data_IF_943531298911
#
_entry.id   IF_943531298911
#
_cell.length_a   1.000
_cell.length_b   1.000
_cell.length_c   1.000
_cell.angle_alpha   90.00
_cell.angle_beta   90.00
_cell.angle_gamma   90.00
#
_symmetry.space_group_name_H-M   'P 1'
#
loop_
_entity.id
_entity.type
_entity.pdbx_description
1 polymer ?
#
# COMPACT_ATOMS: atom_id res chain seq x y z
N UNK A 1 14.31 32.40 11.67
CA UNK A 1 13.64 31.33 12.42
C UNK A 1 12.17 31.45 11.68
N UNK A 2 12.38 30.67 10.19
CA UNK A 2 11.24 30.65 9.46
C UNK A 2 10.48 29.49 10.22
N UNK A 3 9.04 29.63 9.58
CA UNK A 3 7.76 28.60 9.95
C UNK A 3 7.99 27.03 8.61
N UNK A 4 8.34 26.20 9.92
CA UNK A 4 7.54 25.00 9.95
C UNK A 4 6.40 24.79 8.47
N UNK A 5 6.15 25.57 7.60
CA UNK A 5 5.23 25.82 6.82
C UNK A 5 4.69 23.77 6.15
N UNK A 6 3.20 23.70 7.21
CA UNK A 6 3.07 22.14 7.42
C UNK A 6 1.95 21.74 6.42
N UNK A 7 3.42 21.22 5.37
CA UNK A 7 2.97 20.92 4.23
C UNK A 7 3.77 19.22 4.01
N UNK A 8 3.34 18.53 3.33
CA UNK A 8 3.67 17.20 2.86
C UNK A 8 4.10 16.93 1.53
N UNK A 9 4.11 15.91 1.11
CA UNK A 9 4.29 15.18 -0.19
C UNK A 9 3.75 13.95 -0.44
N UNK A 10 3.49 13.77 -1.69
CA UNK A 10 2.65 12.42 -2.45
C UNK A 10 3.66 12.21 -3.66
N UNK A 11 3.64 11.21 -3.21
CA UNK A 11 4.72 10.37 -4.74
C UNK A 11 3.43 8.88 -5.44
N UNK A 12 3.96 9.40 -6.25
CA UNK A 12 2.99 7.71 -6.90
C UNK A 12 4.39 7.33 -8.54
N UNK A 13 3.67 6.34 -8.75
CA UNK A 13 4.67 5.96 -9.78
C UNK A 13 4.04 5.64 -11.19
N UNK A 14 4.63 5.95 -11.74
CA UNK A 14 4.13 6.15 -13.65
C UNK A 14 3.39 4.41 -14.24
N UNK A 15 4.70 3.56 -13.01
CA UNK A 15 4.67 1.94 -14.32
C UNK A 15 4.71 2.41 -16.19
N UNK A 16 5.50 3.04 -16.45
CA UNK A 16 5.30 2.81 -17.93
C UNK A 16 6.53 2.50 -18.21
N UNK A 17 6.70 2.37 -19.43
CA UNK A 17 8.09 1.57 -20.12
C UNK A 17 9.72 2.11 -19.86
N UNK A 18 9.07 3.53 -19.64
CA UNK A 18 10.33 4.27 -18.71
C UNK A 18 9.61 4.62 -17.67
N UNK A 19 9.73 3.84 -16.73
CA UNK A 19 9.27 4.00 -15.15
C UNK A 19 9.87 5.34 -14.77
N UNK A 20 8.84 6.09 -13.76
CA UNK A 20 9.06 7.41 -12.93
C UNK A 20 8.22 7.35 -11.88
N UNK A 21 8.76 8.60 -10.85
CA UNK A 21 7.86 8.77 -9.92
C UNK A 21 7.41 9.94 -9.85
N UNK A 22 6.24 10.67 -9.89
CA UNK A 22 5.63 11.96 -10.11
C UNK A 22 5.67 12.13 -8.30
N UNK A 23 6.16 13.45 -8.29
CA UNK A 23 6.12 14.02 -6.68
C UNK A 23 5.08 15.43 -6.68
N UNK A 24 4.54 15.67 -5.73
CA UNK A 24 3.68 16.41 -5.54
C UNK A 24 3.67 17.27 -4.03
N UNK A 25 3.40 18.48 -4.37
CA UNK A 25 3.65 19.34 -2.66
C UNK A 25 2.28 19.14 -2.14
N UNK A 26 2.10 19.00 -1.12
CA UNK A 26 0.95 19.06 -0.16
C UNK A 26 0.94 20.42 0.88
N UNK A 27 0.30 21.12 -0.16
CA UNK A 27 -0.15 22.57 1.02
C UNK A 27 -0.78 21.97 2.69
N UNK A 28 -0.95 23.07 3.46
CA UNK A 28 -1.77 22.66 4.70
C UNK A 28 -3.12 22.31 4.84
N UNK A 29 -3.84 22.58 3.36
CA UNK A 29 -5.07 22.42 3.18
C UNK A 29 -5.32 21.34 2.13
N UNK A 30 -4.27 20.66 2.16
CA UNK A 30 -4.45 19.26 1.44
C UNK A 30 -4.06 19.36 -0.09
N UNK A 31 -4.23 20.66 -0.70
CA UNK A 31 -4.08 20.76 -2.24
C UNK A 31 -2.99 20.36 -2.72
N UNK A 32 -2.85 19.72 -3.95
CA UNK A 32 -1.70 19.17 -4.64
C UNK A 32 -0.77 20.56 -5.68
N UNK A 33 0.52 20.35 -5.57
CA UNK A 33 1.19 21.40 -6.58
C UNK A 33 2.29 20.22 -7.22
N UNK A 34 2.44 20.05 -8.31
CA UNK A 34 3.22 19.03 -8.78
C UNK A 34 5.06 19.91 -8.45
N UNK A 35 5.78 18.93 -8.03
CA UNK A 35 6.95 19.12 -7.86
C UNK A 35 7.95 18.54 -9.25
N UNK A 36 7.99 17.45 -9.91
CA UNK A 36 8.29 17.13 -11.08
C UNK A 36 8.11 15.69 -11.28
N UNK A 37 8.93 14.60 -12.27
CA UNK A 37 9.23 13.60 -12.38
C UNK A 37 10.41 13.11 -12.65
N UNK A 38 10.47 12.09 -11.71
CA UNK A 38 11.82 11.42 -11.13
C UNK A 38 11.78 10.12 -11.91
N UNK A 39 12.62 9.96 -12.41
CA UNK A 39 12.62 8.59 -13.36
C UNK A 39 13.88 7.44 -12.32
N UNK A 40 12.91 5.78 -12.61
CA UNK A 40 13.34 5.11 -11.39
C UNK A 40 14.63 4.45 -11.88
N UNK A 41 14.76 4.76 -13.14
CA UNK A 41 16.21 4.26 -13.58
C UNK A 41 15.63 2.44 -14.45
N UNK A 42 14.67 1.91 -14.36
CA UNK A 42 14.27 0.75 -14.36
C UNK A 42 12.84 0.81 -15.21
N UNK A 43 11.95 -0.03 -15.27
CA UNK A 43 11.29 -0.01 -16.74
C UNK A 43 9.51 -0.84 -15.61
N UNK A 44 8.62 -0.64 -15.65
CA UNK A 44 6.81 -0.98 -15.25
C UNK A 44 6.21 -1.88 -17.15
N UNK A 45 5.12 -2.28 -16.93
CA UNK A 45 4.84 -2.96 -17.55
C UNK A 45 4.12 -2.21 -18.51
N UNK A 46 3.35 -1.13 -18.43
CA UNK A 46 2.77 -0.35 -19.59
C UNK A 46 1.47 -1.01 -19.50
N UNK A 47 1.21 -1.80 -18.15
CA UNK A 47 -0.51 -2.77 -18.18
C UNK A 47 -1.25 -1.38 -16.89
N UNK A 48 -2.24 -0.84 -17.41
CA UNK A 48 -3.05 -0.06 -16.25
C UNK A 48 -3.45 -1.30 -14.81
N UNK A 49 -3.78 -0.89 -13.81
CA UNK A 49 -3.96 -1.53 -12.66
C UNK A 49 -2.70 -2.67 -12.21
N UNK A 50 -1.49 -1.85 -11.88
CA UNK A 50 -0.26 -2.87 -10.89
C UNK A 50 -1.35 -3.18 -9.78
N UNK A 51 -1.64 -4.65 -9.84
CA UNK A 51 -2.18 -5.25 -8.46
C UNK A 51 -1.39 -5.27 -7.41
N UNK A 52 -1.12 -4.08 -6.53
CA UNK A 52 -0.26 -4.20 -5.27
C UNK A 52 -0.85 -2.76 -4.86
N UNK A 53 -0.66 -2.54 -3.54
CA UNK A 53 -0.86 -1.72 -2.55
C UNK A 53 0.77 -2.26 -2.21
N UNK A 54 1.70 -0.52 -2.09
CA UNK A 54 3.18 -0.74 -1.39
C UNK A 54 4.12 -0.92 -2.62
N UNK A 55 3.58 -0.12 -3.63
CA UNK A 55 4.66 -0.58 -5.60
C UNK A 55 5.38 0.96 -4.87
N UNK A 56 5.03 1.66 -4.27
CA UNK A 56 5.64 3.15 -4.30
C UNK A 56 5.36 3.26 -2.49
N UNK A 57 6.88 3.04 -1.79
CA UNK A 57 7.17 2.55 -0.17
C UNK A 57 8.22 4.16 0.39
N UNK A 58 7.53 4.66 1.30
CA UNK A 58 8.34 5.42 2.00
C UNK A 58 9.16 4.58 3.22
N UNK A 59 10.30 5.10 3.37
CA UNK A 59 10.89 4.31 4.87
C UNK A 59 10.66 4.98 5.99
N UNK A 60 10.33 4.10 6.96
CA UNK A 60 10.39 4.37 8.47
C UNK A 60 10.76 6.05 8.95
N UNK A 61 12.35 6.08 8.42
CA UNK A 61 13.12 7.32 8.82
C UNK A 61 12.94 8.58 7.57
N UNK A 62 11.68 8.38 6.88
CA UNK A 62 11.91 9.59 6.28
C UNK A 62 12.58 9.94 4.89
N UNK A 63 13.56 9.55 4.77
CA UNK A 63 14.89 9.30 4.05
C UNK A 63 14.46 8.87 2.45
N UNK A 64 14.03 7.91 2.43
CA UNK A 64 14.09 7.29 1.26
C UNK A 64 12.48 6.74 0.38
N UNK A 65 13.01 6.83 -0.78
CA UNK A 65 11.42 6.20 -1.59
C UNK A 65 11.71 4.54 -2.47
N UNK A 66 10.76 3.91 -1.98
CA UNK A 66 11.83 2.54 -2.91
C UNK A 66 10.09 2.43 -3.85
N UNK A 67 10.60 1.73 -4.93
CA UNK A 67 9.35 1.90 -5.91
C UNK A 67 9.79 0.58 -6.78
N UNK A 68 9.16 -0.61 -6.78
CA UNK A 68 9.26 -1.74 -8.10
C UNK A 68 8.92 -1.46 -9.56
N UNK A 69 10.04 -1.74 -10.23
CA UNK A 69 9.67 -2.32 -11.69
C UNK A 69 9.25 -3.31 -12.03
N UNK A 70 8.11 -3.46 -12.47
CA UNK A 70 7.07 -4.35 -12.73
C UNK A 70 7.98 -5.54 -13.81
N UNK A 71 8.83 -4.71 -15.09
CA UNK A 71 9.09 -4.97 -16.30
C UNK A 71 10.95 -5.21 -16.03
N UNK A 72 11.46 -4.10 -15.51
CA UNK A 72 12.91 -4.80 -15.25
C UNK A 72 13.32 -5.58 -13.88
N UNK A 73 12.36 -6.19 -13.61
CA UNK A 73 12.48 -6.99 -12.11
C UNK A 73 13.80 -6.53 -11.40
N UNK A 74 13.43 -5.18 -10.98
CA UNK A 74 14.48 -4.70 -10.12
C UNK A 74 13.61 -3.87 -8.98
N UNK A 75 14.71 -3.00 -8.07
CA UNK A 75 13.72 -2.07 -7.03
C UNK A 75 14.96 -1.17 -7.12
N UNK A 76 14.18 0.45 -7.43
CA UNK A 76 14.88 1.58 -7.15
C UNK A 76 14.33 2.18 -5.55
N UNK A 77 15.80 3.05 -5.49
CA UNK A 77 16.32 3.31 -3.76
C UNK A 77 16.58 4.85 -4.31
N UNK A 78 15.28 5.55 -3.50
CA UNK A 78 15.72 7.11 -4.03
C UNK A 78 16.05 8.22 -2.69
N UNK A 79 16.91 8.79 -2.07
CA UNK A 79 16.94 10.07 -1.51
C UNK A 79 15.64 11.07 -1.53
N UNK A 80 14.65 11.32 -0.63
CA UNK A 80 14.37 12.67 -0.42
C UNK A 80 15.06 13.68 -0.03
N UNK A 81 14.79 14.76 -0.85
CA UNK A 81 15.27 15.50 -0.37
C UNK A 81 13.88 16.91 0.44
N UNK A 82 14.40 17.54 0.60
CA UNK A 82 13.84 18.50 1.72
C UNK A 82 12.27 19.45 0.66
N UNK A 83 12.46 19.82 -0.15
CA UNK A 83 11.97 20.10 -1.28
C UNK A 83 10.56 19.32 -1.81
N UNK A 84 10.77 18.12 -1.66
CA UNK A 84 9.88 16.94 -1.70
C UNK A 84 10.40 15.90 -2.87
N UNK A 85 11.71 16.77 -3.62
CA UNK A 85 12.23 16.15 -4.95
C UNK A 85 12.95 14.56 -4.58
N UNK A 86 12.99 14.51 -5.60
CA UNK A 86 14.24 12.83 -5.63
C UNK A 86 14.90 13.04 -6.13
N UNK A 87 15.92 11.81 -5.95
CA UNK A 87 17.02 11.54 -6.07
C UNK A 87 17.47 10.21 -6.33
N UNK A 88 17.50 9.36 -7.73
CA UNK A 88 17.73 7.94 -7.28
C UNK A 88 19.06 7.36 -7.37
N UNK A 89 19.34 6.79 -6.09
CA UNK A 89 20.73 6.30 -5.56
C UNK A 89 20.98 5.06 -5.96
N UNK A 90 19.98 3.95 -6.50
CA UNK A 90 20.46 2.90 -6.66
C UNK A 90 19.35 1.92 -7.45
N UNK A 91 19.21 1.19 -7.97
CA UNK A 91 18.58 0.03 -8.49
C UNK A 91 19.19 -1.31 -7.96
N UNK A 92 18.26 -2.43 -7.58
CA UNK A 92 19.02 -3.80 -7.40
C UNK A 92 18.18 -4.68 -8.22
N UNK A 93 18.38 -6.07 -8.44
CA UNK A 93 17.32 -6.70 -8.77
C UNK A 93 17.00 -7.61 -7.93
N UNK A 94 15.27 -7.61 -8.02
CA UNK A 94 14.62 -8.57 -6.84
C UNK A 94 13.93 -9.61 -7.55
N UNK A 95 13.88 -10.05 -8.76
CA UNK A 95 12.81 -11.19 -9.31
C UNK A 95 12.21 -10.65 -9.94
N UNK A 96 11.42 -11.58 -10.37
CA UNK A 96 10.57 -11.26 -11.83
C UNK A 96 9.40 -10.67 -11.17
N UNK A 97 8.90 -9.69 -12.09
CA UNK A 97 7.63 -8.82 -11.50
C UNK A 97 7.68 -8.24 -10.05
N UNK A 98 8.08 -8.08 -10.00
CA UNK A 98 8.26 -7.48 -8.50
C UNK A 98 6.90 -6.72 -8.61
N UNK A 99 6.13 -6.23 -7.24
CA UNK A 99 4.97 -5.75 -7.60
C UNK A 99 4.69 -5.21 -6.19
N UNK A 100 5.15 -5.58 -4.98
CA UNK A 100 5.06 -4.94 -3.70
C UNK A 100 6.31 -4.71 -2.54
N UNK A 101 6.43 -3.63 -2.21
CA UNK A 101 7.66 -3.60 -1.47
C UNK A 101 7.50 -3.45 0.25
N UNK A 102 7.73 -3.75 1.09
CA UNK A 102 7.78 -3.59 2.69
C UNK A 102 9.07 -3.28 3.17
N UNK A 103 8.97 -2.26 4.38
CA UNK A 103 10.22 -1.56 4.76
C UNK A 103 10.19 -1.75 6.44
N UNK A 104 11.31 -1.83 6.65
CA UNK A 104 11.39 -1.94 8.46
C UNK A 104 12.89 -1.71 9.31
N UNK A 105 12.95 -0.74 9.24
CA UNK A 105 14.16 -0.39 9.98
C UNK A 105 15.85 -0.72 9.18
N UNK A 106 15.30 -0.26 8.04
CA UNK A 106 16.72 -0.59 6.68
C UNK A 106 16.43 -1.87 6.24
N UNK A 107 15.99 -2.81 6.82
CA UNK A 107 15.14 -3.77 6.25
C UNK A 107 13.97 -4.28 4.92
N UNK A 108 14.36 -4.86 3.83
CA UNK A 108 13.70 -4.44 2.90
C UNK A 108 13.34 -5.96 2.32
N UNK A 109 11.69 -6.03 2.04
CA UNK A 109 11.13 -7.14 1.15
C UNK A 109 10.96 -6.74 0.30
N UNK A 110 10.75 -7.89 -1.07
CA UNK A 110 10.09 -7.15 -2.35
C UNK A 110 9.30 -8.62 -2.81
N UNK A 111 7.99 -8.41 -2.63
CA UNK A 111 6.93 -9.24 -3.39
C UNK A 111 6.93 -9.31 -4.63
N UNK A 112 7.34 -10.55 -5.25
CA UNK A 112 7.31 -11.14 -7.01
C UNK A 112 5.85 -11.50 -6.90
N UNK A 113 6.02 -11.50 -7.94
CA UNK A 113 4.56 -12.25 -9.04
C UNK A 113 4.53 -13.09 -10.13
N UNK A 114 5.84 -12.67 -11.13
CA UNK A 114 6.15 -13.70 -12.06
C UNK A 114 6.74 -15.16 -12.19
N UNK A 115 7.44 -14.92 -10.35
CA UNK A 115 7.49 -16.23 -9.59
C UNK A 115 7.36 -16.10 -7.97
N UNK A 116 6.13 -16.26 -7.90
CA UNK A 116 5.70 -15.50 -6.33
C UNK A 116 6.52 -15.90 -5.40
N UNK A 117 7.26 -14.98 -4.71
CA UNK A 117 8.30 -14.99 -3.88
C UNK A 117 8.71 -14.19 -3.24
N UNK A 118 9.91 -13.63 -2.30
CA UNK A 118 9.78 -12.63 -1.85
C UNK A 118 11.17 -12.61 -1.38
N UNK A 119 12.43 -11.60 -1.57
CA UNK A 119 13.76 -11.72 -1.77
C UNK A 119 13.70 -10.35 -0.66
N UNK A 120 15.21 -10.81 0.22
CA UNK A 120 15.13 -9.72 1.04
C UNK A 120 16.26 -8.76 0.20
N UNK A 121 16.53 -7.59 0.95
CA UNK A 121 17.47 -6.57 1.01
C UNK A 121 17.91 -5.80 2.12
N UNK A 122 19.02 -4.89 2.27
CA UNK A 122 19.31 -3.90 3.53
C UNK A 122 19.74 -2.46 2.71
N UNK A 123 19.32 -1.49 3.12
CA UNK A 123 19.49 -0.02 3.19
C UNK A 123 20.62 0.04 3.70
N UNK A 124 21.49 0.04 3.29
CA UNK A 124 23.00 0.71 3.79
C UNK A 124 23.80 1.54 3.03
N UNK A 125 23.53 2.70 3.58
CA UNK A 125 23.72 3.99 3.13
C UNK A 125 23.03 4.07 2.00
N UNK A 126 23.04 4.58 1.02
CA UNK A 126 22.39 4.84 -0.25
C UNK A 126 22.70 3.96 -1.37
N UNK A 127 22.53 2.41 -0.89
CA UNK A 127 22.67 1.36 -1.44
C UNK A 127 21.55 0.16 -1.13
N UNK A 128 20.64 -0.54 -1.32
CA UNK A 128 20.44 -1.75 -1.11
C UNK A 128 21.31 -2.83 -1.62
N UNK A 129 21.67 -3.42 -0.74
CA UNK A 129 22.50 -4.53 -0.29
C UNK A 129 21.66 -5.72 -0.34
N UNK A 130 21.64 -6.82 -1.11
CA UNK A 130 21.23 -8.40 -0.89
C UNK A 130 21.23 -8.76 0.16
N UNK A 131 20.02 -9.12 1.26
CA UNK A 131 20.02 -10.49 1.94
C UNK A 131 20.90 -11.96 1.84
N UNK A 132 21.65 -12.33 1.97
CA UNK A 132 22.04 -13.29 1.38
C UNK A 132 20.90 -14.64 1.86
N UNK A 133 20.58 -15.95 0.98
CA UNK A 133 19.96 -16.82 1.41
C UNK A 133 18.88 -16.14 1.98
N UNK A 134 18.17 -14.91 1.53
CA UNK A 134 16.75 -14.36 2.15
C UNK A 134 15.27 -14.85 1.05
N UNK A 135 15.60 -15.28 -0.25
CA UNK A 135 14.56 -15.73 -1.50
C UNK A 135 13.95 -16.86 -0.84
N UNK A 136 12.59 -16.63 -0.88
CA UNK A 136 11.86 -17.58 -0.70
C UNK A 136 9.95 -17.63 -1.49
N UNK A 137 10.45 -19.10 -1.63
CA UNK A 137 8.90 -19.07 -2.75
C UNK A 137 8.00 -19.22 -1.89
N UNK A 138 6.83 -18.28 -2.56
CA UNK A 138 5.40 -18.35 -1.47
C UNK A 138 4.84 -19.99 -1.74
N UNK A 139 4.17 -20.59 -0.77
CA UNK A 139 3.89 -21.44 -0.43
C UNK A 139 3.28 -22.43 -1.60
N UNK A 140 2.43 -21.46 -2.15
CA UNK A 140 1.67 -22.06 -3.61
C UNK A 140 2.51 -21.17 -4.74
N UNK A 141 2.31 -22.11 -5.97
CA UNK A 141 2.84 -21.53 -7.18
C UNK A 141 1.18 -20.60 -8.10
N UNK A 142 0.19 -20.98 -7.61
CA UNK A 142 -0.84 -20.04 -7.93
C UNK A 142 -1.76 -19.46 -6.63
N UNK A 143 -0.49 -18.71 -5.71
CA UNK A 143 -0.91 -17.62 -4.63
C UNK A 143 -1.39 -16.21 -5.10
N UNK A 144 -0.92 -15.93 -6.69
CA UNK A 144 -0.91 -14.49 -7.10
C UNK A 144 -1.31 -13.50 -5.75
N UNK A 145 -0.04 -13.25 -5.36
CA UNK A 145 0.29 -12.62 -3.91
C UNK A 145 -0.04 -10.79 -4.22
N UNK A 146 -0.80 -10.12 -3.60
CA UNK A 146 -1.06 -9.04 -3.71
C UNK A 146 -0.23 -7.71 -3.06
N UNK A 147 -0.04 -8.08 -1.56
CA UNK A 147 0.58 -7.13 -0.69
C UNK A 147 1.36 -7.93 -0.01
N UNK A 148 2.71 -6.80 0.11
CA UNK A 148 3.92 -7.44 1.60
C UNK A 148 3.66 -6.63 2.54
N UNK A 149 3.69 -6.69 3.60
CA UNK A 149 3.98 -5.58 5.30
C UNK A 149 4.52 -6.01 6.39
N UNK A 150 5.40 -5.20 6.92
CA UNK A 150 6.08 -5.73 8.40
C UNK A 150 4.91 -5.26 9.56
N UNK A 151 4.63 -6.22 10.58
CA UNK A 151 3.88 -5.96 11.65
C UNK A 151 5.08 -4.73 12.22
N UNK A 152 4.04 -3.12 13.25
CA UNK A 152 4.99 -2.40 13.41
C UNK A 152 6.25 -3.04 14.19
N UNK A 153 6.39 -3.71 14.43
CA UNK A 153 7.68 -4.04 15.49
C UNK A 153 8.47 -4.98 14.81
N UNK A 154 8.29 -5.28 13.61
CA UNK A 154 8.82 -6.05 12.19
C UNK A 154 9.25 -7.42 12.66
N UNK A 155 8.87 -7.83 13.67
CA UNK A 155 8.91 -9.07 14.01
C UNK A 155 8.34 -10.36 13.37
N UNK A 156 7.45 -9.62 12.22
CA UNK A 156 6.29 -10.33 10.91
C UNK A 156 6.47 -9.99 9.95
N UNK A 157 6.30 -10.60 9.34
CA UNK A 157 6.41 -10.02 7.40
C UNK A 157 4.45 -10.75 7.27
N UNK A 158 3.57 -10.22 6.56
CA UNK A 158 2.38 -10.45 6.15
C UNK A 158 2.26 -10.73 4.86
N UNK A 159 1.45 -11.44 4.05
CA UNK A 159 1.53 -11.42 2.53
C UNK A 159 0.06 -12.35 2.22
N UNK A 160 -0.56 -11.29 2.02
CA UNK A 160 -1.81 -11.37 1.51
C UNK A 160 -1.60 -11.93 -0.02
N UNK A 161 -2.59 -13.66 -0.25
CA UNK A 161 -2.60 -14.59 -1.30
C UNK A 161 -4.11 -14.63 -1.88
N UNK A 162 -4.34 -13.72 -3.39
CA UNK A 162 -5.75 -13.61 -3.44
C UNK A 162 -6.26 -15.19 -4.13
N UNK A 163 -5.08 -15.79 -4.73
CA UNK A 163 -5.31 -16.99 -5.60
C UNK A 163 -5.59 -18.53 -4.38
N UNK A 164 -4.94 -18.43 -3.73
CA UNK A 164 -5.71 -19.71 -2.28
C UNK A 164 -6.50 -18.97 -1.37
N UNK A 165 -6.46 -18.01 -1.07
CA UNK A 165 -7.92 -17.52 -0.01
C UNK A 165 -7.15 -17.40 1.17
N UNK A 166 -6.17 -16.93 1.21
CA UNK A 166 -4.94 -17.02 2.49
C UNK A 166 -4.25 -16.02 2.76
N UNK A 167 -4.04 -15.50 4.07
CA UNK A 167 -2.88 -15.04 4.89
C UNK A 167 -1.74 -15.71 5.38
N UNK A 168 -0.37 -14.91 4.52
CA UNK A 168 0.75 -16.17 4.99
C UNK A 168 1.65 -14.81 5.81
N UNK A 169 2.24 -15.61 6.50
CA UNK A 169 3.03 -14.98 7.94
C UNK A 169 4.30 -15.44 8.15
N UNK A 170 5.10 -14.87 7.84
CA UNK A 170 6.98 -15.42 7.95
C UNK A 170 7.67 -14.53 9.61
N UNK A 171 7.83 -15.48 10.29
CA UNK A 171 8.94 -14.96 11.71
C UNK A 171 9.93 -14.17 10.95
N UNK A 172 10.47 -12.83 11.43
CA UNK A 172 11.21 -12.62 10.83
C UNK A 172 12.72 -12.35 12.19
N UNK A 173 13.78 -12.86 11.47
CA UNK A 173 14.87 -12.95 12.25
C UNK A 173 15.89 -11.93 12.59
N UNK A 174 16.85 -11.96 13.56
CA UNK A 174 17.17 -10.15 13.69
C UNK A 174 18.05 -9.70 12.63
N UNK A 175 18.66 -10.77 12.25
CA UNK A 175 19.30 -10.86 11.08
C UNK A 175 18.36 -10.32 9.58
N UNK A 176 17.42 -10.71 9.74
CA UNK A 176 16.28 -10.10 8.90
C UNK A 176 15.80 -11.15 8.17
N UNK A 177 16.35 -12.83 8.28
CA UNK A 177 16.06 -13.77 7.90
C UNK A 177 14.36 -14.48 7.64
N UNK A 178 13.74 -14.81 7.03
CA UNK A 178 12.77 -15.52 7.24
C UNK A 178 12.65 -16.69 7.78
N UNK A 179 11.66 -17.14 8.63
CA UNK A 179 11.38 -18.23 9.04
C UNK A 179 10.15 -18.99 8.13
N UNK A 180 9.43 -20.35 8.43
CA UNK A 180 9.07 -21.11 8.10
C UNK A 180 7.58 -20.53 7.92
N UNK A 181 6.70 -20.42 6.47
CA UNK A 181 5.62 -19.77 6.28
C UNK A 181 4.79 -20.49 7.42
N UNK A 182 3.70 -19.64 7.97
CA UNK A 182 2.07 -20.12 8.25
C UNK A 182 0.95 -19.39 7.69
N UNK A 183 0.52 -20.71 7.09
CA UNK A 183 -0.77 -20.37 5.82
C UNK A 183 -1.65 -20.00 7.03
N UNK A 184 -2.48 -19.01 7.19
CA UNK A 184 -4.01 -18.83 7.47
C UNK A 184 -5.22 -18.94 6.57
N UNK A 185 -6.06 -19.49 6.41
CA UNK A 185 -6.93 -18.87 5.44
C UNK A 185 -7.70 -17.42 5.94
N UNK A 186 -8.02 -16.81 4.85
CA UNK A 186 -8.59 -15.54 5.11
C UNK A 186 -10.41 -15.68 5.26
N UNK A 187 -11.32 -14.97 6.01
CA UNK A 187 -11.87 -15.25 6.56
C UNK A 187 -13.07 -15.06 5.22
N UNK A 188 -12.58 -13.65 4.55
CA UNK A 188 -13.34 -14.09 2.98
C UNK A 188 -12.90 -13.90 1.88
N UNK A 189 -13.13 -14.46 0.56
CA UNK A 189 -12.13 -15.21 -0.62
C UNK A 189 -11.50 -13.78 -1.10
N UNK A 190 -10.89 -13.99 -1.98
CA UNK A 190 -9.67 -12.70 -2.39
C UNK A 190 -9.28 -12.11 -1.53
N UNK A 191 -8.45 -12.28 -0.43
CA UNK A 191 -7.69 -10.94 0.44
C UNK A 191 -6.67 -10.40 -0.62
N UNK A 192 -7.14 -9.12 -0.52
CA UNK A 192 -6.72 -8.27 -1.47
C UNK A 192 -5.72 -7.05 -1.24
N UNK A 193 -5.88 -5.60 -0.42
CA UNK A 193 -4.90 -5.36 0.53
C UNK A 193 -5.21 -5.45 2.12
N UNK A 194 -4.50 -5.15 2.73
CA UNK A 194 -4.21 -4.77 4.42
C UNK A 194 -3.54 -3.90 4.87
N UNK A 195 -3.93 -3.13 6.12
CA UNK A 195 -3.51 -2.41 6.86
C UNK A 195 -3.10 -3.07 7.96
N UNK A 196 -2.15 -2.76 8.99
CA UNK A 196 -1.91 -2.84 10.27
C UNK A 196 -2.03 -2.10 11.63
N UNK A 197 -2.76 -1.74 11.96
CA UNK A 197 -2.79 -0.97 13.51
C UNK A 197 -1.33 -0.71 14.33
N UNK A 198 -1.13 0.26 15.01
CA UNK A 198 -0.13 0.76 15.95
C UNK A 198 -0.40 -0.66 17.21
N UNK A 199 -1.78 -0.98 17.48
CA UNK A 199 -2.10 -2.04 18.02
C UNK A 199 -2.05 -3.45 18.10
N UNK A 200 -1.89 -3.04 16.74
CA UNK A 200 -1.54 -4.64 16.07
C UNK A 200 -2.57 -5.58 15.50
N UNK A 201 -3.44 -5.14 15.58
CA UNK A 201 -4.67 -5.48 14.06
C UNK A 201 -4.36 -5.64 13.36
N UNK A 202 -4.67 -6.22 12.38
CA UNK A 202 -4.62 -6.78 11.03
C UNK A 202 -5.92 -6.50 10.27
N UNK A 203 -6.08 -5.48 9.03
CA UNK A 203 -7.42 -5.36 8.88
C UNK A 203 -7.07 -5.93 7.23
N UNK A 204 -7.82 -6.41 6.47
CA UNK A 204 -7.59 -7.25 5.70
C UNK A 204 -8.98 -7.03 4.67
N UNK A 205 -8.99 -6.58 3.20
CA UNK A 205 -9.58 -6.66 2.38
C UNK A 205 -9.80 -7.63 1.92
N UNK A 206 -11.53 -7.85 1.08
CA UNK A 206 -11.86 -9.27 0.54
C UNK A 206 -12.74 -8.34 -0.85
N UNK A 207 -11.99 -9.07 -1.99
CA UNK A 207 -12.63 -8.58 -3.09
C UNK A 207 -13.65 -9.46 -3.77
N UNK A 208 -13.76 -11.15 -2.89
CA UNK A 208 -14.86 -11.60 -3.27
C UNK A 208 -15.10 -12.08 -5.05
N UNK A 209 -13.84 -12.70 -5.39
CA UNK A 209 -13.93 -12.19 -6.94
C UNK A 209 -14.28 -11.66 -7.31
N UNK A 210 -14.26 -10.13 -7.65
CA UNK A 210 -14.62 -9.25 -8.22
C UNK A 210 -16.63 -9.38 -7.94
N UNK A 211 -17.18 -10.26 -7.45
CA UNK A 211 -18.33 -9.58 -7.06
C UNK A 211 -18.92 -9.18 -6.76
N UNK A 212 -20.09 -8.36 -7.54
CA UNK A 212 -20.77 -7.06 -7.42
C UNK A 212 -21.87 -7.10 -6.40
N UNK A 213 -21.13 -6.11 -5.35
CA UNK A 213 -22.30 -6.31 -3.84
C UNK A 213 -21.33 -6.76 -2.97
N UNK A 214 -20.47 -7.40 -2.86
CA UNK A 214 -19.79 -8.46 -2.13
C UNK A 214 -18.43 -7.95 -1.30
N UNK A 215 -18.26 -6.64 -1.34
CA UNK A 215 -16.61 -6.18 -0.78
C UNK A 215 -17.02 -5.98 0.40
N UNK A 216 -15.91 -6.73 1.15
CA UNK A 216 -15.71 -6.58 2.71
C UNK A 216 -14.36 -6.43 3.01
N UNK A 217 -14.51 -6.30 4.46
CA UNK A 217 -13.30 -6.49 4.96
C UNK A 217 -13.57 -7.03 7.00
N UNK A 218 -11.96 -8.00 7.23
CA UNK A 218 -11.77 -8.63 8.09
C UNK A 218 -10.90 -7.98 9.16
N UNK A 219 -10.97 -8.67 10.36
CA UNK A 219 -10.02 -7.92 10.84
C UNK A 219 -9.40 -9.18 11.48
N UNK A 220 -8.27 -9.15 12.13
CA UNK A 220 -6.89 -10.38 13.29
C UNK A 220 -6.22 -9.15 14.23
N UNK A 221 -6.08 -10.10 15.13
CA UNK A 221 -4.83 -10.03 16.07
C UNK A 221 -3.94 -10.79 15.65
N UNK A 222 -2.57 -10.34 15.42
CA UNK A 222 -1.25 -10.71 15.43
C UNK A 222 -0.70 -11.44 16.63
N UNK A 223 -0.30 -12.27 17.83
CA UNK A 223 -0.34 -12.61 18.91
C UNK A 223 0.27 -13.68 18.62
N UNK A 224 1.97 -13.28 19.12
CA UNK A 224 3.22 -14.40 19.41
C UNK A 224 3.55 -15.30 18.50
N UNK A 225 2.72 -15.41 17.20
CA UNK A 225 2.99 -16.23 15.98
C UNK A 225 1.83 -16.29 15.34
N UNK A 226 0.65 -16.14 16.14
CA UNK A 226 -0.81 -16.58 15.56
C UNK A 226 -1.36 -15.46 14.48
N UNK A 227 -2.38 -15.65 13.45
CA UNK A 227 -3.06 -14.70 13.16
C UNK A 227 -4.37 -14.77 12.84
N UNK A 228 -5.16 -14.56 14.73
CA UNK A 228 -6.54 -14.97 14.56
C UNK A 228 -7.60 -13.78 14.74
N UNK A 229 -8.37 -14.61 14.00
CA UNK A 229 -9.71 -13.62 13.45
C UNK A 229 -10.19 -13.15 14.55
N UNK A 230 -10.46 -11.76 14.53
CA UNK A 230 -11.37 -10.97 15.19
C UNK A 230 -12.98 -10.78 14.69
N UNK A 231 -12.90 -10.19 13.46
CA UNK A 231 -14.00 -9.76 12.78
C UNK A 231 -14.31 -10.36 12.27
N UNK A 232 -15.01 -11.54 11.20
CA UNK A 232 -15.77 -11.85 10.15
C UNK A 232 -15.92 -11.22 9.10
N UNK A 233 -15.59 -11.00 7.60
CA UNK A 233 -16.03 -10.26 6.70
C UNK A 233 -16.89 -9.23 7.12
N UNK A 234 -16.86 -8.31 7.22
CA UNK A 234 -17.77 -7.10 7.26
C UNK A 234 -18.26 -6.19 5.78
N UNK A 235 -19.13 -6.65 5.31
CA UNK A 235 -19.59 -6.34 3.67
C UNK A 235 -19.66 -4.46 3.91
N UNK A 236 -19.28 -4.06 2.72
CA UNK A 236 -20.22 -2.59 2.76
C UNK A 236 -20.68 -2.16 1.74
N UNK A 237 -21.10 -3.67 0.87
CA UNK A 237 -22.22 -3.40 -0.17
C UNK A 237 -21.70 -3.08 -1.24
N UNK A 238 -20.03 -2.37 -1.72
CA UNK A 238 -19.76 -1.99 -2.79
C UNK A 238 -19.25 -2.76 -3.27
N UNK A 239 -18.27 -2.53 -4.59
CA UNK A 239 -17.73 -3.99 -4.85
C UNK A 239 -16.06 -3.28 -5.91
N UNK A 240 -15.68 -4.77 -6.08
CA UNK A 240 -14.01 -4.46 -6.23
C UNK A 240 -13.49 -3.28 -5.04
N UNK A 241 -13.32 -3.99 -4.02
CA UNK A 241 -12.55 -3.61 -3.38
C UNK A 241 -10.65 -3.72 -3.27
N UNK A 242 -10.46 -2.38 -3.05
CA UNK A 242 -8.81 -2.75 -3.26
C UNK A 242 -8.03 -3.09 -2.07
N UNK A 243 -8.00 -1.36 -1.26
CA UNK A 243 -6.54 -1.52 -0.72
C UNK A 243 -7.61 -0.95 0.56
N UNK A 244 -6.68 -0.75 1.75
CA UNK A 244 -6.89 -0.20 3.30
C UNK A 244 -5.83 0.80 3.57
N UNK A 245 -6.14 1.85 4.14
CA UNK A 245 -5.17 3.09 4.91
C UNK A 245 -5.88 2.94 6.57
N UNK A 246 -5.40 2.73 7.45
CA UNK A 246 -5.50 3.21 8.92
C UNK A 246 -5.53 4.84 9.58
N UNK A 247 -5.52 5.46 9.93
CA UNK A 247 -5.70 6.42 10.99
C UNK A 247 -4.69 6.16 12.04
N UNK A 248 -3.75 6.75 11.99
CA UNK A 248 -2.30 6.93 12.99
C UNK A 248 -3.08 6.49 14.48
N UNK A 249 -4.49 6.94 15.22
CA UNK A 249 -5.13 6.90 16.40
C UNK A 249 -5.52 5.18 16.38
N UNK A 250 -5.36 4.59 15.25
CA UNK A 250 -6.32 2.81 15.66
C UNK A 250 -7.48 3.08 15.17
N UNK A 251 -8.36 4.23 14.84
CA UNK A 251 -9.62 4.46 15.33
C UNK A 251 -10.30 3.93 13.39
N UNK A 252 -9.75 4.15 12.47
CA UNK A 252 -10.74 4.08 11.30
C UNK A 252 -9.47 3.29 10.56
N UNK A 253 -10.64 2.77 9.74
CA UNK A 253 -9.82 2.04 8.10
C UNK A 253 -10.92 2.68 7.19
N UNK A 254 -9.83 3.16 5.66
CA UNK A 254 -10.78 3.42 4.89
C UNK A 254 -10.10 2.57 3.80
N UNK A 255 -11.01 2.45 3.08
CA UNK A 255 -10.84 1.07 1.34
C UNK A 255 -11.39 1.58 0.45
N UNK A 256 -11.13 1.89 -0.49
CA UNK A 256 -11.30 2.08 -1.94
C UNK A 256 -12.16 0.90 -2.24
N UNK A 257 -12.94 1.41 -3.36
CA UNK A 257 -13.75 0.47 -4.03
C UNK A 257 -13.62 0.74 -5.19
N UNK A 258 -13.24 0.07 -6.10
CA UNK A 258 -12.82 0.41 -7.76
C UNK A 258 -14.24 0.87 -8.30
N UNK A 259 -15.13 0.20 -8.47
CA UNK A 259 -16.23 -0.33 -9.29
C UNK A 259 -17.19 1.01 -9.79
N UNK A 260 -17.49 1.75 -8.27
CA UNK A 260 -18.22 2.74 -8.18
C UNK A 260 -17.52 4.21 -7.34
N UNK A 261 -16.41 4.42 -7.30
CA UNK A 261 -15.41 5.23 -7.09
C UNK A 261 -15.60 5.63 -5.62
N UNK A 262 -15.98 5.15 -4.55
CA UNK A 262 -16.20 4.89 -3.61
C UNK A 262 -14.94 4.82 -2.33
N UNK A 263 -14.78 5.46 -1.79
CA UNK A 263 -14.40 5.43 -0.37
C UNK A 263 -15.32 4.90 1.04
N UNK A 264 -14.83 3.72 1.44
CA UNK A 264 -15.65 3.20 2.82
C UNK A 264 -14.53 3.21 3.85
N UNK A 265 -15.72 3.59 4.94
CA UNK A 265 -15.17 3.75 6.13
C UNK A 265 -15.42 2.54 7.27
N UNK A 266 -14.84 1.60 7.89
CA UNK A 266 -14.61 0.99 9.04
C UNK A 266 -13.79 1.81 10.02
N UNK A 267 -15.23 1.48 11.22
CA UNK A 267 -14.68 1.76 12.97
C UNK A 267 -13.82 0.58 13.00
N UNK A 268 -12.66 0.95 13.82
CA UNK A 268 -12.21 -0.28 14.28
C UNK A 268 -11.70 0.40 16.03
N UNK A 269 -12.66 -1.09 16.62
CA UNK A 269 -13.03 -1.26 18.62
C UNK A 269 -11.70 -1.27 18.80
N UNK A 270 -11.23 -0.97 20.15
CA UNK A 270 -9.92 -1.37 20.95
C UNK A 270 -9.03 -2.63 21.02
N UNK A 271 -10.47 -3.41 20.75
CA UNK A 271 -10.31 -5.12 20.90
C UNK A 271 -10.12 -4.95 19.41
N UNK A 272 -10.03 -4.61 18.44
CA UNK A 272 -9.65 -4.94 16.84
C UNK A 272 -11.09 -5.42 16.17
N UNK A 273 -11.89 -5.13 17.14
CA UNK A 273 -13.31 -5.56 15.97
C UNK A 273 -13.57 -4.32 14.73
N UNK A 274 -14.31 -4.99 14.12
CA UNK A 274 -14.21 -4.16 12.86
C UNK A 274 -15.92 -3.53 12.81
N UNK A 275 -16.01 -2.39 12.50
CA UNK A 275 -17.65 -2.40 12.15
C UNK A 275 -17.90 -1.34 10.74
N UNK A 276 -18.80 -1.69 9.89
CA UNK A 276 -18.60 -0.60 8.83
C UNK A 276 -19.50 0.20 9.25
N UNK A 277 -18.92 1.91 8.85
CA UNK A 277 -19.71 2.68 9.78
C UNK A 277 -20.24 3.73 8.79
N UNK A 278 -19.64 4.23 7.68
CA UNK A 278 -19.87 4.36 6.27
C UNK A 278 -19.48 3.59 4.87
N UNK A 279 -20.68 3.43 3.89
CA UNK A 279 -20.11 2.46 3.37
C UNK A 279 -19.96 3.56 1.65
N UNK A 280 -19.71 4.70 1.94
CA UNK A 280 -20.07 6.14 1.15
C UNK A 280 -18.94 7.29 1.79
N UNK A 281 -18.00 6.95 2.39
CA UNK A 281 -17.40 8.46 2.91
C UNK A 281 -16.52 9.01 1.99
N UNK A 282 -16.37 8.74 1.10
CA UNK A 282 -16.02 9.29 0.34
C UNK A 282 -16.12 9.37 -1.16
N UNK A 283 -16.52 9.77 -2.30
CA UNK A 283 -16.88 9.64 -3.55
C UNK A 283 -15.74 10.71 -4.60
N UNK A 284 -15.29 9.55 -5.78
CA UNK A 284 -14.51 10.57 -6.26
C UNK A 284 -15.57 11.29 -7.15
N UNK A 285 -15.94 10.21 -8.53
CA UNK A 285 -17.66 10.31 -9.29
C UNK A 285 -18.57 9.25 -9.05
N UNK A 286 -19.51 10.25 -8.65
CA UNK A 286 -20.95 9.22 -8.18
C UNK A 286 -20.74 8.12 -9.37
N UNK A 287 -21.03 6.62 -8.57
CA UNK A 287 -21.12 5.66 -9.94
C UNK A 287 -20.11 5.27 -11.14
N UNK A 288 -19.13 5.82 -11.19
CA UNK A 288 -17.79 5.64 -11.97
C UNK A 288 -16.88 4.92 -11.72
N UNK A 289 -16.18 4.03 -12.41
CA UNK A 289 -14.77 3.60 -11.72
C UNK A 289 -14.02 4.30 -12.11
N UNK A 290 -13.38 3.79 -11.16
CA UNK A 290 -11.50 4.84 -11.13
C UNK A 290 -10.60 4.37 -9.95
N UNK A 291 -11.02 4.50 -8.71
CA UNK A 291 -10.23 4.41 -7.28
C UNK A 291 -9.66 2.79 -7.13
N UNK A 292 -7.80 3.12 -7.08
CA UNK A 292 -7.30 1.88 -7.39
C UNK A 292 -6.37 1.89 -6.14
N UNK A 293 -6.12 3.06 -5.67
CA UNK A 293 -4.84 2.85 -4.50
C UNK A 293 -5.07 4.12 -3.74
N UNK A 294 -4.94 4.18 -2.54
CA UNK A 294 -4.77 5.22 -1.53
C UNK A 294 -3.57 5.22 -0.39
N UNK A 295 -3.71 6.60 0.15
CA UNK A 295 -2.39 6.79 0.90
C UNK A 295 -2.89 7.84 1.75
N UNK A 296 -2.55 7.68 2.79
CA UNK A 296 -3.21 8.76 4.18
C UNK A 296 -2.10 8.90 4.74
N UNK A 297 -1.90 10.31 4.90
CA UNK A 297 -0.87 11.29 5.51
C UNK A 297 -0.86 10.71 6.56
N UNK A 298 0.84 10.85 6.88
CA UNK A 298 0.94 10.38 8.35
C UNK A 298 0.73 11.43 9.53
N UNK A 299 0.17 12.17 9.36
CA UNK A 299 -0.59 12.84 10.66
C UNK A 299 -2.35 12.60 10.26
N UNK A 300 -2.59 11.87 9.40
CA UNK A 300 -3.73 11.00 9.33
C UNK A 300 -4.76 12.48 8.80
N UNK A 301 -4.51 13.54 8.30
CA UNK A 301 -5.40 14.84 8.09
C UNK A 301 -5.63 14.76 6.64
N UNK A 302 -5.26 14.14 6.25
CA UNK A 302 -5.41 13.98 4.33
C UNK A 302 -5.71 12.54 3.72
N UNK A 303 -6.57 11.77 3.07
CA UNK A 303 -6.54 10.98 2.01
C UNK A 303 -6.19 11.34 0.81
N UNK A 304 -5.87 10.52 0.38
CA UNK A 304 -5.58 10.36 -1.49
C UNK A 304 -5.82 9.45 -1.80
N UNK A 305 -6.33 9.30 -3.11
CA UNK A 305 -6.69 8.39 -4.00
C UNK A 305 -6.52 8.55 -5.56
N UNK A 306 -5.86 7.99 -6.37
CA UNK A 306 -5.31 7.68 -7.42
C UNK A 306 -6.58 7.02 -8.52
N UNK A 307 -6.57 7.82 -8.89
CA UNK A 307 -8.03 6.95 -10.36
C UNK A 307 -7.25 7.36 -11.49
N UNK A 308 -6.67 6.12 -11.86
CA UNK A 308 -5.81 5.99 -13.72
C UNK A 308 -6.58 5.36 -14.41
N UNK A 309 -7.67 5.67 -14.75
CA UNK A 309 -8.25 5.64 -15.61
C UNK A 309 -8.83 7.11 -16.37
N UNK A 310 -9.11 8.04 -15.30
CA UNK A 310 -9.41 9.08 -14.72
C UNK A 310 -7.95 9.68 -15.59
N UNK A 311 -6.75 9.66 -15.18
CA UNK A 311 -5.66 9.97 -15.02
C UNK A 311 -5.40 11.29 -13.96
N UNK A 312 -6.08 10.67 -13.16
CA UNK A 312 -6.13 11.89 -11.62
C UNK A 312 -5.97 11.29 -9.98
N UNK A 313 -5.32 11.98 -9.59
CA UNK A 313 -5.76 12.36 -7.89
C UNK A 313 -7.01 12.93 -7.73
N UNK A 314 -7.84 12.22 -6.05
CA UNK A 314 -8.58 12.43 -5.86
C UNK A 314 -8.04 12.72 -3.88
N UNK A 315 -8.36 14.19 -3.33
CA UNK A 315 -7.67 14.05 -2.11
C UNK A 315 -9.25 14.82 -0.88
N UNK A 316 -9.06 14.29 0.26
CA UNK A 316 -10.52 14.30 1.43
C UNK A 316 -9.34 14.99 2.20
N UNK A 317 -9.86 15.85 2.80
CA UNK A 317 -9.59 16.26 4.46
C UNK A 317 -10.08 15.23 5.43
N UNK A 318 -9.46 14.48 6.30
CA UNK A 318 -9.88 13.48 7.35
C UNK A 318 -10.04 14.32 8.87
N UNK A 319 -11.72 14.18 9.26
CA UNK A 319 -12.10 14.50 10.33
C UNK A 319 -11.68 14.02 11.67
N UNK A 320 -11.34 14.36 12.80
CA UNK A 320 -11.28 13.45 13.96
C UNK A 320 -12.71 12.75 14.33
N UNK A 321 -13.04 12.78 13.80
CA UNK A 321 -13.98 11.40 13.51
C UNK A 321 -14.58 10.74 12.36
N UNK A 322 -13.65 10.47 11.55
CA UNK A 322 -13.16 9.80 10.13
C UNK A 322 -13.99 10.21 9.00
N UNK A 323 -14.31 11.70 9.27
CA UNK A 323 -15.46 12.23 8.34
C UNK A 323 -14.44 12.69 7.39
N UNK A 324 -15.27 12.40 5.81
CA UNK A 324 -14.23 12.65 4.59
C UNK A 324 -14.64 14.03 3.91
N UNK A 325 -13.95 15.11 3.99
CA UNK A 325 -14.08 16.28 2.92
C UNK A 325 -13.73 16.38 1.88
N UNK A 326 -14.30 16.55 0.89
CA UNK A 326 -13.55 16.83 -0.60
C UNK A 326 -12.45 17.77 -0.33
N UNK A 327 -11.33 17.84 -1.04
CA UNK A 327 -10.48 19.14 -1.27
C UNK A 327 -10.40 19.08 -2.68
N UNK A 328 -10.47 18.09 -3.70
CA UNK A 328 -10.18 18.36 -5.14
C UNK A 328 -9.61 17.11 -5.77
N UNK A 329 -9.58 17.41 -7.08
CA UNK A 329 -8.56 16.19 -7.73
C UNK A 329 -7.78 17.16 -8.94
N UNK A 330 -6.73 16.36 -8.95
CA UNK A 330 -5.47 16.56 -10.00
C UNK A 330 -5.49 15.80 -11.12
N UNK A 331 -5.27 16.62 -12.26
CA UNK A 331 -5.20 15.69 -13.28
C UNK A 331 -3.59 15.36 -13.71
N UNK A 332 -3.54 15.06 -15.35
CA UNK A 332 -1.88 14.72 -15.28
C UNK A 332 -1.58 13.90 -15.45
N UNK A 333 -2.00 12.60 -14.55
CA UNK A 333 -1.26 10.98 -14.48
C UNK A 333 -1.91 10.40 -15.75
N UNK A 334 -0.31 9.34 -16.15
CA UNK A 334 -0.93 8.63 -17.26
C UNK A 334 -1.64 7.64 -16.93
N UNK A 335 -2.47 6.87 -17.87
CA UNK A 335 -3.14 5.81 -17.50
C UNK A 335 -3.12 4.42 -16.68
N UNK A 336 -1.22 4.52 -16.55
CA UNK A 336 -0.87 3.16 -16.11
C UNK A 336 -0.32 3.44 -14.86
N UNK A 337 -0.55 4.86 -14.27
CA UNK A 337 0.20 5.32 -12.85
C UNK A 337 -0.52 3.98 -11.78
N UNK A 338 0.29 3.78 -11.05
CA UNK A 338 -0.12 2.85 -9.64
C UNK A 338 0.89 3.61 -8.40
N UNK A 339 0.25 3.07 -7.37
CA UNK A 339 0.97 3.32 -5.84
C UNK A 339 1.08 4.54 -5.15
N UNK A 340 0.92 4.82 -4.05
CA UNK A 340 0.53 5.87 -3.44
C UNK A 340 1.76 6.35 -1.98
N UNK A 341 2.38 6.99 -1.97
CA UNK A 341 2.95 7.39 -0.85
C UNK A 341 2.57 8.68 -0.62
N UNK A 342 2.34 9.40 0.89
CA UNK A 342 1.97 10.12 1.24
C UNK A 342 2.68 10.39 2.26
N UNK A 343 2.95 11.47 3.01
CA UNK A 343 4.08 12.13 4.01
C UNK A 343 3.24 12.92 4.82
#
# INVERSE_FOLDING_TARGET
MMDRMGGGVVYTQTNEPANAVIAFRRDEHGALDRIGTFASGGAGDAKPHLTSQGSVTLTGDGRHLLVTNASSDDLSLFSLREDGSLELLHTAPVGPAPKSVAEYGGLVYVLSTGKPGLIGHRITGDRLEPLPGSERSLPSADADPAQVGFTRDGSSLIVTERGTDSIVRYDVGAAGELGMPRVVASAGPTPYGFAITGGGTLVVTEAFRAQQGAAAASSYRIDGGEVRLVTSSVGNGRSEICWAAITPDDRFAFTTNFADGAVSRYAIGADGSLRLDDATAGLAVDGQPGLRDEGLSSDGRCLYAIDADGGRIYGWTVGTDGSLTPIGSWEGLPATVAGIAVT
#
